data_IF_877580722157
#
_entry.id   IF_877580722157
#
_cell.length_a   1.000
_cell.length_b   1.000
_cell.length_c   1.000
_cell.angle_alpha   90.00
_cell.angle_beta   90.00
_cell.angle_gamma   90.00
#
_symmetry.space_group_name_H-M   'P 1'
#
loop_
_entity.id
_entity.type
_entity.pdbx_description
1 polymer ?
#
# COMPACT_ATOMS: atom_id res chain seq x y z
N UNK A 1 -13.73 12.07 -10.57
CA UNK A 1 -12.75 11.17 -11.63
C UNK A 1 -11.92 10.84 -10.16
N UNK A 2 -11.23 9.57 -10.45
CA UNK A 2 -10.36 8.67 -9.44
C UNK A 2 -8.78 9.37 -9.88
N UNK A 3 -8.30 9.46 -9.10
CA UNK A 3 -6.23 10.14 -8.89
C UNK A 3 -5.93 8.59 -8.81
N UNK A 4 -5.28 7.92 -10.02
CA UNK A 4 -4.11 6.91 -9.34
C UNK A 4 -2.60 7.32 -9.26
N UNK A 5 -2.08 7.23 -7.96
CA UNK A 5 -0.83 7.34 -7.77
C UNK A 5 0.22 5.74 -7.49
N UNK A 6 1.69 6.31 -7.74
CA UNK A 6 2.54 5.72 -6.97
C UNK A 6 2.77 5.88 -5.53
N UNK A 7 2.89 5.17 -4.98
CA UNK A 7 3.59 5.17 -3.67
C UNK A 7 4.69 4.35 -3.41
N UNK A 8 6.28 5.64 -3.74
CA UNK A 8 7.47 5.28 -3.70
C UNK A 8 8.04 5.61 -2.18
N UNK A 9 9.13 4.28 -2.20
CA UNK A 9 9.56 4.29 -0.77
C UNK A 9 11.10 4.99 -1.50
N UNK A 10 10.74 6.01 -0.49
CA UNK A 10 12.02 7.04 -0.83
C UNK A 10 13.37 6.53 -0.37
N UNK A 11 14.06 5.60 0.29
CA UNK A 11 15.34 4.81 0.74
C UNK A 11 15.42 4.18 -0.78
N UNK A 12 14.58 3.56 -1.78
CA UNK A 12 14.85 2.37 -2.71
C UNK A 12 14.73 3.92 -4.12
N UNK A 13 13.56 3.97 -4.10
CA UNK A 13 13.35 4.47 -5.24
C UNK A 13 12.13 3.99 -5.95
N UNK A 14 12.14 2.59 -4.79
CA UNK A 14 10.70 1.36 -5.91
C UNK A 14 9.59 2.11 -5.13
N UNK A 15 8.71 1.06 -6.04
CA UNK A 15 7.13 2.11 -5.91
C UNK A 15 6.08 0.20 -4.93
N UNK A 16 5.15 0.59 -4.00
CA UNK A 16 4.75 -0.26 -3.40
C UNK A 16 3.71 -1.15 -4.91
N UNK A 17 3.90 -2.47 -4.51
CA UNK A 17 3.04 -3.08 -5.77
C UNK A 17 2.28 -4.44 -4.67
N UNK A 18 1.18 -5.01 -5.69
CA UNK A 18 0.64 -6.34 -4.89
C UNK A 18 1.45 -7.66 -5.74
N UNK A 19 2.14 -7.80 -4.70
CA UNK A 19 2.83 -9.29 -5.48
C UNK A 19 2.57 -9.88 -6.23
N UNK A 20 2.89 -10.23 -7.17
CA UNK A 20 2.07 -11.09 -8.68
C UNK A 20 0.94 -10.49 -9.00
N UNK A 21 0.24 -9.19 -8.77
CA UNK A 21 -0.65 -8.55 -9.04
C UNK A 21 -1.64 -9.41 -8.86
N UNK A 22 -1.93 -10.08 -7.44
CA UNK A 22 -2.75 -10.80 -7.56
C UNK A 22 -3.87 -10.21 -6.94
N UNK A 23 -5.18 -11.08 -7.17
CA UNK A 23 -6.53 -11.05 -7.09
C UNK A 23 -7.05 -11.45 -4.93
N UNK A 24 -5.97 -12.12 -4.60
CA UNK A 24 -6.13 -13.18 -3.65
C UNK A 24 -6.25 -11.98 -2.13
N UNK A 25 -6.97 -12.31 -1.53
CA UNK A 25 -6.66 -11.80 -0.33
C UNK A 25 -5.46 -11.75 0.48
N UNK A 26 -5.08 -11.17 1.34
CA UNK A 26 -3.90 -12.02 2.35
C UNK A 26 -2.29 -11.74 1.10
N UNK A 27 -2.31 -11.56 -0.02
CA UNK A 27 -0.99 -11.41 -0.72
C UNK A 27 -0.36 -9.84 -0.33
N UNK A 28 0.91 -10.29 -0.69
CA UNK A 28 1.95 -9.16 0.29
C UNK A 28 1.61 -8.20 -0.64
N UNK A 29 1.88 -7.13 0.08
CA UNK A 29 2.47 -5.87 -0.37
C UNK A 29 3.94 -5.88 -0.52
N UNK A 30 4.51 -5.45 -1.67
CA UNK A 30 6.03 -5.70 -1.75
C UNK A 30 6.64 -4.42 -2.17
N UNK A 31 8.01 -3.72 -2.48
CA UNK A 31 8.36 -2.64 -3.20
C UNK A 31 8.73 -3.54 -4.38
N UNK A 32 8.69 -2.93 -5.45
CA UNK A 32 9.62 -3.77 -6.80
C UNK A 32 9.69 -1.97 -7.46
N UNK A 33 10.71 -2.29 -8.79
CA UNK A 33 10.83 -1.06 -9.77
C UNK A 33 9.49 -0.93 -10.30
N UNK A 34 9.59 0.44 -10.72
CA UNK A 34 8.82 1.38 -11.37
C UNK A 34 8.06 0.81 -12.55
N UNK A 35 6.96 0.49 -13.28
CA UNK A 35 6.18 0.21 -14.29
C UNK A 35 6.07 1.29 -15.14
N UNK A 36 6.17 1.04 -16.16
CA UNK A 36 5.47 2.64 -17.38
C UNK A 36 4.01 2.48 -17.38
N UNK A 37 3.51 3.76 -17.48
CA UNK A 37 1.94 3.56 -18.02
C UNK A 37 1.76 3.00 -18.63
N UNK A 38 2.58 2.44 -19.97
CA UNK A 38 2.01 1.66 -20.92
C UNK A 38 2.11 0.48 -20.63
N UNK A 39 2.48 -0.25 -19.13
CA UNK A 39 2.74 -1.60 -18.78
C UNK A 39 1.71 -2.32 -18.40
N UNK A 40 1.24 -3.25 -19.08
CA UNK A 40 -0.66 -4.03 -19.08
C UNK A 40 -0.46 -4.40 -17.56
N UNK A 41 0.33 -4.61 -16.68
CA UNK A 41 0.39 -4.51 -15.25
C UNK A 41 0.86 -3.82 -14.77
N UNK A 42 0.66 -2.36 -14.54
CA UNK A 42 1.02 -1.52 -14.19
C UNK A 42 0.03 -1.41 -12.46
N UNK A 43 -1.57 -1.47 -13.37
CA UNK A 43 -2.39 -1.07 -12.50
C UNK A 43 -2.19 -1.98 -11.02
N UNK A 44 -1.37 -2.99 -10.73
CA UNK A 44 -1.12 -3.64 -9.16
C UNK A 44 -0.14 -2.90 -8.28
N UNK A 45 0.92 -1.31 -9.12
CA UNK A 45 1.42 -0.78 -8.12
C UNK A 45 0.69 1.06 -8.57
N UNK A 46 -0.59 0.89 -9.12
CA UNK A 46 -1.28 1.91 -8.54
C UNK A 46 -2.27 2.09 -7.84
N UNK A 47 -2.23 2.99 -6.75
CA UNK A 47 -3.10 2.86 -5.37
C UNK A 47 -4.08 4.03 -5.99
N UNK A 48 -5.24 4.06 -5.12
CA UNK A 48 -6.35 5.60 -5.31
C UNK A 48 -6.39 5.86 -3.32
N UNK A 49 -6.71 7.18 -2.94
CA UNK A 49 -7.11 7.40 -1.69
C UNK A 49 -8.57 7.24 -1.68
N UNK A 50 -9.10 7.05 -0.88
CA UNK A 50 -11.00 6.61 -0.80
C UNK A 50 -10.94 6.97 0.55
N UNK A 51 -10.95 7.82 1.72
CA UNK A 51 -11.06 8.51 2.85
C UNK A 51 -9.76 8.00 4.18
N UNK A 52 -9.96 7.43 4.68
CA UNK A 52 -8.91 6.34 5.04
C UNK A 52 -8.46 5.02 4.53
N UNK A 53 -8.72 4.77 3.26
CA UNK A 53 -8.52 3.68 2.89
C UNK A 53 -7.40 3.72 1.57
N UNK A 54 -6.57 2.96 1.39
CA UNK A 54 -5.84 2.75 0.63
C UNK A 54 -5.83 1.77 -0.01
N UNK A 55 -6.35 2.07 -1.61
CA UNK A 55 -7.01 0.91 -2.66
C UNK A 55 -6.30 0.91 -3.76
N UNK A 56 -6.06 -0.40 -4.04
CA UNK A 56 -5.30 -0.92 -5.07
C UNK A 56 -6.43 -0.49 -6.33
N UNK A 57 -5.72 -0.29 -7.56
CA UNK A 57 -6.33 -0.10 -8.92
C UNK A 57 -6.72 -1.53 -9.42
N UNK A 58 -6.10 -2.59 -9.06
CA UNK A 58 -6.23 -3.59 -9.64
C UNK A 58 -7.12 -4.90 -9.11
N UNK A 59 -7.07 -4.52 -7.42
CA UNK A 59 -8.03 -5.74 -7.25
C UNK A 59 -9.32 -5.44 -6.81
N UNK A 60 -8.97 -3.93 -6.28
CA UNK A 60 -9.86 -2.79 -5.39
C UNK A 60 -9.61 -3.50 -3.63
N UNK A 61 -8.74 -4.13 -3.65
CA UNK A 61 -8.48 -4.16 -1.86
C UNK A 61 -7.77 -2.82 -1.49
N UNK A 62 -7.51 -3.28 -0.12
CA UNK A 62 -7.33 -2.33 0.93
C UNK A 62 -5.65 -2.49 1.25
N UNK A 63 -4.86 -1.39 1.75
CA UNK A 63 -3.60 -1.88 2.58
C UNK A 63 -4.15 -2.26 3.57
N UNK A 64 -3.54 -3.42 4.66
CA UNK A 64 -4.59 -4.13 5.87
C UNK A 64 -3.11 -4.96 6.48
N UNK A 65 -2.99 -4.21 7.74
CA UNK A 65 -1.97 -4.64 8.24
C UNK A 65 -2.72 -6.27 9.26
N UNK A 66 -2.05 -7.40 8.68
CA UNK A 66 -2.15 -8.60 9.22
C UNK A 66 -1.49 -8.94 10.10
N UNK A 67 -1.38 -10.00 11.77
CA UNK A 67 -0.60 -10.87 12.07
C UNK A 67 0.81 -9.36 12.68
N UNK A 68 -0.09 -8.53 13.09
CA UNK A 68 0.37 -8.01 14.02
C UNK A 68 1.46 -6.80 12.99
N UNK A 69 2.32 -7.17 12.50
CA UNK A 69 2.94 -6.18 11.49
C UNK A 69 3.22 -6.47 10.42
N UNK A 70 2.03 -7.52 9.47
CA UNK A 70 2.27 -8.17 8.08
C UNK A 70 1.77 -6.63 7.04
N UNK A 71 1.95 -6.26 6.13
CA UNK A 71 1.61 -5.35 5.21
C UNK A 71 0.68 -6.34 3.96
N UNK A 72 -0.57 -6.44 3.82
CA UNK A 72 -1.40 -7.28 2.84
C UNK A 72 -1.95 -7.06 2.06
N UNK A 73 -2.90 -6.88 0.77
CA UNK A 73 -4.35 -6.72 0.44
C UNK A 73 -5.16 -7.07 1.35
N UNK A 74 -6.43 -6.39 1.82
CA UNK A 74 -7.74 -7.78 2.08
C UNK A 74 -8.74 -6.92 1.63
N UNK A 75 -9.80 -7.64 1.43
CA UNK A 75 -11.08 -6.82 1.58
C UNK A 75 -11.42 -5.75 2.36
N UNK A 76 -11.85 -4.44 1.63
CA UNK A 76 -12.45 -3.64 3.16
C UNK A 76 -13.32 -3.86 3.23
N UNK A 77 -12.97 -3.53 5.33
CA UNK A 77 -13.97 -3.85 6.00
C UNK A 77 -14.93 -3.23 6.42
N UNK A 78 -16.01 -3.09 7.22
CA UNK A 78 -17.16 -2.39 7.64
C UNK A 78 -16.17 -1.33 8.47
N UNK A 79 -16.77 0.06 8.49
CA UNK A 79 -15.89 0.89 9.22
C UNK A 79 -16.21 0.88 10.88
N UNK A 80 -15.75 1.34 11.98
CA UNK A 80 -14.17 1.40 11.74
C UNK A 80 -13.23 -0.13 11.74
N UNK A 81 -12.16 0.24 10.81
CA UNK A 81 -11.47 -0.93 10.66
C UNK A 81 -9.73 -0.22 10.67
N UNK A 82 -9.56 -0.35 11.71
CA UNK A 82 -7.91 0.39 12.58
C UNK A 82 -7.10 0.04 12.00
N UNK A 83 -7.14 -1.61 11.20
CA UNK A 83 -5.71 -2.12 10.57
C UNK A 83 -5.90 -1.63 9.01
N UNK A 84 -7.04 -1.06 8.37
CA UNK A 84 -7.39 -0.63 7.51
C UNK A 84 -7.32 0.86 6.93
N UNK A 85 -7.21 1.89 8.17
CA UNK A 85 -7.62 3.24 8.01
C UNK A 85 -5.88 3.85 8.64
N UNK A 86 -5.72 4.45 6.96
CA UNK A 86 -4.71 4.98 7.01
C UNK A 86 -4.38 6.64 6.67
N UNK A 87 -3.52 7.45 7.49
CA UNK A 87 -3.53 8.78 7.19
C UNK A 87 -2.21 9.58 6.44
N UNK A 88 -1.88 10.21 5.39
CA UNK A 88 -0.85 10.38 4.72
C UNK A 88 -0.26 11.77 5.32
N UNK A 89 1.01 11.91 6.31
CA UNK A 89 1.08 12.54 6.99
C UNK A 89 2.07 13.80 5.71
N UNK A 90 1.87 14.97 5.42
CA UNK A 90 2.40 16.24 4.30
C UNK A 90 3.89 16.63 4.75
N UNK A 91 4.02 16.41 6.61
CA UNK A 91 5.23 17.53 7.12
C UNK A 91 6.58 16.29 7.16
N UNK A 92 6.11 14.92 7.22
CA UNK A 92 7.05 14.07 7.10
C UNK A 92 7.14 13.02 5.77
N UNK A 93 6.08 13.35 5.26
CA UNK A 93 5.76 12.54 4.22
C UNK A 93 5.79 10.24 4.03
N UNK A 94 5.35 10.39 5.33
CA UNK A 94 4.99 8.99 6.27
C UNK A 94 3.45 8.67 6.02
N UNK A 95 2.87 7.51 5.92
CA UNK A 95 1.72 7.02 5.76
C UNK A 95 1.23 6.09 7.22
N UNK A 96 0.58 6.41 7.57
CA UNK A 96 0.36 6.02 9.45
C UNK A 96 -0.66 5.41 9.56
N UNK A 97 -1.11 5.00 10.26
CA UNK A 97 -2.47 4.17 11.23
C UNK A 97 -3.23 5.45 11.47
N UNK A 98 -4.37 5.53 11.13
CA UNK A 98 -5.23 6.54 11.66
C UNK A 98 -5.80 6.17 12.66
N UNK A 99 -5.79 4.98 13.51
CA UNK A 99 -6.04 5.16 14.77
C UNK A 99 -5.04 5.40 15.69
N UNK A 100 -3.89 4.98 15.39
CA UNK A 100 -2.34 5.14 16.36
C UNK A 100 -1.21 5.29 15.02
N UNK A 101 -1.04 7.22 15.18
CA UNK A 101 -0.21 7.73 14.17
C UNK A 101 1.34 7.47 14.41
N UNK A 102 2.11 6.86 15.79
CA UNK A 102 3.65 5.80 15.90
C UNK A 102 3.14 5.09 15.03
N UNK A 103 2.74 4.66 14.35
CA UNK A 103 2.86 2.99 13.47
C UNK A 103 2.71 3.56 11.91
N UNK A 104 3.78 3.40 11.47
CA UNK A 104 3.92 3.93 9.53
C UNK A 104 4.01 2.82 9.18
N UNK A 105 3.96 2.85 7.60
CA UNK A 105 3.99 2.10 6.35
C UNK A 105 5.63 2.31 6.40
N UNK A 106 6.14 1.10 6.43
CA UNK A 106 7.70 0.91 6.27
C UNK A 106 8.25 -0.30 5.39
N UNK A 107 9.27 -0.03 5.00
CA UNK A 107 9.99 -1.42 4.03
C UNK A 107 11.29 -1.74 4.50
N UNK A 108 11.51 -2.82 4.47
CA UNK A 108 12.20 -3.93 5.14
C UNK A 108 13.56 -3.63 3.99
N UNK A 109 14.81 -3.13 4.61
CA UNK A 109 16.08 -3.12 4.03
C UNK A 109 16.27 -4.78 4.19
N UNK A 110 16.47 -6.02 3.79
CA UNK A 110 17.30 -7.23 3.49
C UNK A 110 19.20 -6.48 3.28
N UNK A 111 19.57 -6.52 4.13
CA UNK A 111 20.94 -6.42 4.31
C UNK A 111 21.68 -7.66 3.81
N UNK A 112 21.85 -7.56 2.93
CA UNK A 112 22.59 -9.11 2.36
C UNK A 112 23.81 -9.48 3.47
N UNK A 113 23.80 -10.34 3.81
CA UNK A 113 25.04 -10.92 5.28
C UNK A 113 26.37 -11.75 4.24
#
# INVERSE_FOLDING_TARGET
MTNYYWIIAQHSGKVLEVENGSFCSCANIIQHTKKSELDPFVDMQLWYFDGGFIVNKRSGFVIDVAEGTKIIQYPRKPEPSHNQEWEYNHEDNTIGLKSNRNFVLDVEVKMLL
#
